data_IF_052747314727
#
_entry.id   IF_052747314727
#
_cell.length_a   1.000
_cell.length_b   1.000
_cell.length_c   1.000
_cell.angle_alpha   90.00
_cell.angle_beta   90.00
_cell.angle_gamma   90.00
#
_symmetry.space_group_name_H-M   'P 1'
#
loop_
_entity.id
_entity.type
_entity.pdbx_description
1 polymer ?
#
# COMPACT_ATOMS: atom_id res chain seq x y z
N UNK A 1 -17.19 -16.40 -0.09
CA UNK A 1 -15.99 -16.48 0.78
C UNK A 1 -16.19 -17.00 2.05
N UNK A 2 -17.21 -16.66 2.92
CA UNK A 2 -17.87 -17.01 4.40
C UNK A 2 -17.61 -18.61 4.53
N UNK A 3 -18.15 -19.63 3.80
CA UNK A 3 -18.52 -20.72 3.27
C UNK A 3 -17.16 -21.61 3.56
N UNK A 4 -16.76 -21.08 2.93
CA UNK A 4 -15.11 -22.13 2.11
C UNK A 4 -13.99 -21.42 3.27
N UNK A 5 -14.24 -20.63 4.13
CA UNK A 5 -13.19 -20.04 5.19
C UNK A 5 -13.59 -20.87 6.64
N UNK A 6 -14.71 -21.33 6.45
CA UNK A 6 -15.56 -21.85 7.43
C UNK A 6 -15.35 -23.34 7.52
N UNK A 7 -15.23 -23.80 6.10
CA UNK A 7 -15.06 -25.48 6.22
C UNK A 7 -13.27 -25.25 5.62
N UNK A 8 -12.37 -24.45 5.31
CA UNK A 8 -10.79 -24.80 5.56
C UNK A 8 -10.54 -24.22 6.77
N UNK A 9 -11.04 -23.56 8.03
CA UNK A 9 -11.32 -23.59 9.36
C UNK A 9 -11.54 -24.92 9.86
N UNK A 10 -12.08 -25.67 9.88
CA UNK A 10 -12.73 -26.62 10.52
C UNK A 10 -12.08 -27.96 10.10
N UNK A 11 -11.51 -28.25 8.91
CA UNK A 11 -10.45 -28.90 8.30
C UNK A 11 -8.93 -28.74 8.99
N UNK A 12 -8.72 -27.24 9.08
CA UNK A 12 -6.95 -27.42 9.85
C UNK A 12 -7.48 -27.32 11.42
N UNK A 13 -8.63 -27.23 11.90
CA UNK A 13 -8.68 -27.36 13.32
C UNK A 13 -8.38 -28.88 13.78
N UNK A 14 -9.23 -29.95 12.58
CA UNK A 14 -9.00 -31.66 12.75
C UNK A 14 -7.85 -31.74 12.83
N UNK A 15 -7.01 -31.48 11.74
CA UNK A 15 -5.79 -31.80 11.82
C UNK A 15 -4.75 -31.00 12.53
N UNK A 16 -5.07 -30.05 12.85
CA UNK A 16 -3.95 -29.52 14.27
C UNK A 16 -4.41 -30.00 15.39
N UNK A 17 -5.84 -30.55 15.85
CA UNK A 17 -6.00 -31.95 16.86
C UNK A 17 -5.59 -33.49 16.82
N UNK A 18 -4.93 -32.98 15.67
CA UNK A 18 -4.67 -34.97 15.62
C UNK A 18 -3.21 -34.93 15.48
N UNK A 19 -2.65 -33.72 14.97
CA UNK A 19 -1.27 -33.65 15.55
C UNK A 19 -0.40 -33.08 17.14
N UNK A 20 -1.83 -32.28 17.62
CA UNK A 20 -1.97 -31.97 19.13
C UNK A 20 -1.49 -33.29 20.15
N UNK A 21 -2.53 -34.18 19.48
CA UNK A 21 -2.80 -35.33 20.17
C UNK A 21 -1.68 -36.50 19.88
N UNK A 22 -0.89 -36.10 18.73
CA UNK A 22 0.23 -37.08 18.97
C UNK A 22 1.48 -36.00 19.57
N UNK A 23 1.58 -35.37 19.75
CA UNK A 23 2.62 -34.81 20.41
C UNK A 23 2.36 -34.28 21.84
N UNK A 24 0.93 -34.70 22.44
CA UNK A 24 0.71 -34.43 23.79
C UNK A 24 0.88 -36.56 24.57
N UNK A 25 0.75 -37.33 23.19
CA UNK A 25 0.97 -38.76 23.83
C UNK A 25 1.78 -38.81 24.40
N UNK A 26 3.32 -38.48 24.18
CA UNK A 26 4.67 -38.24 24.74
C UNK A 26 4.61 -37.91 26.50
N UNK A 27 3.82 -36.89 26.36
CA UNK A 27 3.66 -35.99 27.99
C UNK A 27 2.89 -37.64 28.76
N UNK A 28 1.60 -37.58 28.07
CA UNK A 28 0.93 -38.56 28.83
C UNK A 28 1.62 -40.04 29.24
N UNK A 29 2.68 -40.48 28.00
CA UNK A 29 3.26 -41.66 28.27
C UNK A 29 4.57 -41.38 29.86
N UNK A 30 4.79 -40.24 30.01
CA UNK A 30 5.70 -39.72 31.35
C UNK A 30 5.19 -40.03 32.43
N UNK A 31 3.93 -39.33 32.25
CA UNK A 31 2.80 -39.80 33.73
C UNK A 31 3.04 -41.32 33.92
N UNK A 32 2.64 -42.09 32.74
CA UNK A 32 2.34 -43.90 32.98
C UNK A 32 3.38 -44.11 33.19
N UNK A 33 4.63 -43.80 33.00
CA UNK A 33 5.97 -44.54 32.89
C UNK A 33 6.05 -45.92 32.12
N UNK A 34 5.69 -45.11 30.75
CA UNK A 34 5.99 -45.98 29.51
C UNK A 34 7.42 -45.59 29.10
N UNK A 35 7.89 -46.62 28.78
CA UNK A 35 9.25 -46.48 28.02
C UNK A 35 9.10 -46.03 26.67
N UNK A 36 9.11 -44.59 26.64
CA UNK A 36 9.25 -43.32 25.41
C UNK A 36 10.54 -43.62 24.35
N UNK A 37 11.23 -44.01 24.82
CA UNK A 37 12.27 -44.34 23.68
C UNK A 37 12.27 -45.45 22.83
N UNK A 38 12.22 -46.81 23.62
CA UNK A 38 11.71 -48.22 22.72
C UNK A 38 10.61 -47.70 22.27
N UNK A 39 9.44 -46.61 22.22
CA UNK A 39 8.42 -46.62 21.48
C UNK A 39 8.55 -46.10 20.36
N UNK A 40 9.45 -44.61 20.13
CA UNK A 40 9.92 -44.56 18.90
C UNK A 40 10.47 -44.94 18.08
N UNK A 41 11.37 -45.93 18.33
CA UNK A 41 12.17 -46.63 17.26
C UNK A 41 11.60 -47.35 17.07
N UNK A 42 10.51 -47.99 17.63
CA UNK A 42 9.07 -48.93 16.93
C UNK A 42 8.48 -48.15 15.72
N UNK A 43 8.53 -47.17 15.52
CA UNK A 43 7.55 -46.13 14.63
C UNK A 43 8.87 -46.23 13.09
N UNK A 44 8.01 -46.72 12.16
CA UNK A 44 8.46 -47.08 10.95
C UNK A 44 9.26 -45.74 10.33
N UNK A 45 10.18 -45.51 10.16
CA UNK A 45 10.96 -44.56 9.67
C UNK A 45 9.83 -43.45 8.25
N UNK A 46 9.15 -44.55 7.49
CA UNK A 46 8.18 -43.62 6.80
C UNK A 46 7.63 -43.11 6.98
N UNK A 47 6.38 -43.37 8.11
CA UNK A 47 5.80 -42.59 8.92
C UNK A 47 6.07 -40.88 9.09
N UNK A 48 7.61 -40.97 10.08
CA UNK A 48 7.91 -39.57 9.92
C UNK A 48 8.22 -39.06 9.06
N UNK A 49 8.99 -39.21 8.24
CA UNK A 49 9.32 -39.05 6.73
C UNK A 49 7.41 -38.36 6.19
N UNK A 50 6.67 -38.94 6.32
CA UNK A 50 5.75 -38.19 5.87
C UNK A 50 4.83 -36.93 6.91
N UNK A 51 5.03 -37.57 8.16
CA UNK A 51 4.63 -36.24 9.14
C UNK A 51 5.30 -35.01 8.80
N UNK A 52 6.48 -35.11 8.21
CA UNK A 52 7.48 -34.15 8.07
C UNK A 52 6.69 -33.36 6.65
N UNK A 53 6.73 -34.26 5.55
CA UNK A 53 5.99 -33.36 4.53
C UNK A 53 4.90 -33.23 4.47
N UNK A 54 4.08 -33.89 5.61
CA UNK A 54 2.17 -32.76 5.78
C UNK A 54 2.73 -31.33 6.29
N UNK A 55 3.55 -31.45 7.61
CA UNK A 55 3.89 -30.28 8.14
C UNK A 55 4.22 -29.38 6.64
N UNK A 56 5.44 -29.94 6.38
CA UNK A 56 6.10 -28.78 5.35
C UNK A 56 4.36 -28.39 4.35
N UNK A 57 3.98 -29.11 3.33
CA UNK A 57 2.66 -28.72 3.05
C UNK A 57 1.46 -27.72 3.11
N UNK A 58 1.32 -28.10 5.03
CA UNK A 58 0.67 -27.20 5.72
C UNK A 58 1.40 -25.56 5.60
N UNK A 59 2.60 -25.54 5.87
CA UNK A 59 3.94 -24.79 6.13
C UNK A 59 3.50 -23.91 4.75
N UNK A 60 3.59 -24.33 3.60
CA UNK A 60 3.41 -23.38 2.16
C UNK A 60 1.87 -23.70 1.93
N UNK A 61 0.89 -23.86 2.13
CA UNK A 61 -0.69 -23.62 1.92
C UNK A 61 -0.63 -22.53 2.98
N UNK A 62 -0.07 -22.17 4.22
CA UNK A 62 -0.66 -21.22 5.36
C UNK A 62 -0.21 -19.97 4.76
N UNK A 63 1.21 -19.79 3.99
CA UNK A 63 2.02 -19.15 3.28
C UNK A 63 1.21 -18.55 2.15
N UNK A 64 0.73 -18.89 1.37
CA UNK A 64 -0.01 -18.80 0.38
C UNK A 64 -1.88 -18.04 0.57
N UNK A 65 -2.03 -18.89 1.23
CA UNK A 65 -3.45 -18.37 2.08
C UNK A 65 -2.98 -17.29 2.76
N UNK A 66 -1.71 -16.64 3.68
CA UNK A 66 -1.69 -15.45 4.11
C UNK A 66 -1.27 -14.43 3.01
N UNK A 67 -0.78 -14.80 1.85
CA UNK A 67 -0.39 -14.04 0.89
C UNK A 67 -1.59 -13.61 -0.14
N UNK A 68 -2.45 -14.53 -0.14
CA UNK A 68 -3.90 -14.26 -0.80
C UNK A 68 -4.67 -13.50 0.25
N UNK A 69 -4.51 -13.55 0.92
CA UNK A 69 -5.40 -12.61 2.17
C UNK A 69 -4.84 -10.82 1.91
N UNK A 70 -3.71 -11.03 2.00
CA UNK A 70 -2.98 -9.38 2.04
C UNK A 70 -3.03 -9.02 0.73
N UNK A 71 -3.49 -9.69 -0.57
CA UNK A 71 -3.62 -9.16 -1.87
C UNK A 71 -5.16 -8.81 -1.88
N UNK A 72 -6.05 -10.14 -1.57
CA UNK A 72 -7.49 -9.48 -1.55
C UNK A 72 -7.77 -8.29 -0.66
N UNK A 73 -6.76 -7.95 0.21
CA UNK A 73 -7.48 -6.39 1.38
C UNK A 73 -6.46 -5.31 0.32
N UNK A 74 -5.39 -5.19 -0.16
CA UNK A 74 -5.29 -4.09 -1.00
C UNK A 74 -6.43 -4.20 -2.38
N UNK A 75 -7.00 -4.94 -2.64
CA UNK A 75 -7.90 -5.08 -3.78
C UNK A 75 -9.39 -4.81 -3.33
N UNK A 76 -9.61 -5.08 -2.21
CA UNK A 76 -10.81 -4.51 -1.03
C UNK A 76 -10.53 -2.86 -1.21
N UNK A 77 -9.46 -2.88 -0.54
CA UNK A 77 -9.21 -1.22 -0.72
C UNK A 77 -8.87 -0.21 -1.64
N UNK A 78 -8.96 -1.04 -3.44
CA UNK A 78 -9.23 -0.58 -4.02
C UNK A 78 -10.68 0.01 -4.81
N UNK A 79 -11.70 -0.52 -4.11
CA UNK A 79 -13.10 -0.48 -3.97
C UNK A 79 -14.17 0.05 -3.87
N UNK A 80 -13.49 1.17 -2.60
CA UNK A 80 -14.43 1.70 -1.63
C UNK A 80 -13.70 3.42 -1.56
N UNK A 81 -12.55 3.62 -1.64
CA UNK A 81 -11.93 5.15 -1.37
C UNK A 81 -11.77 6.02 -2.42
N UNK A 82 -12.14 6.07 -3.92
CA UNK A 82 -11.74 7.28 -4.52
C UNK A 82 -12.48 6.94 -6.04
N UNK A 83 -13.52 6.67 -6.09
CA UNK A 83 -14.67 7.14 -7.24
C UNK A 83 -14.95 8.26 -7.38
N UNK A 84 -14.03 9.64 -7.68
CA UNK A 84 -13.82 10.68 -8.17
C UNK A 84 -14.95 10.53 -9.18
N UNK A 85 -15.82 11.33 -9.79
CA UNK A 85 -16.25 11.46 -11.22
C UNK A 85 -14.92 12.38 -11.62
N UNK A 86 -14.75 11.72 -13.20
CA UNK A 86 -13.74 12.30 -13.71
C UNK A 86 -14.34 13.58 -14.08
N UNK A 87 -13.82 14.83 -13.57
CA UNK A 87 -14.20 16.16 -13.94
C UNK A 87 -14.29 16.28 -15.12
N UNK A 88 -15.67 16.55 -15.89
CA UNK A 88 -16.12 16.50 -17.18
C UNK A 88 -14.95 17.53 -18.13
N UNK A 89 -14.24 18.56 -17.35
CA UNK A 89 -13.65 20.00 -17.94
C UNK A 89 -12.31 19.48 -17.77
N UNK A 90 -11.95 18.43 -17.23
CA UNK A 90 -10.07 17.69 -17.11
C UNK A 90 -9.63 18.01 -15.86
N UNK A 91 -8.04 18.21 -15.72
CA UNK A 91 -7.50 18.69 -14.67
C UNK A 91 -7.03 19.82 -14.78
N UNK A 92 -6.35 20.70 -14.07
CA UNK A 92 -5.24 21.49 -14.10
C UNK A 92 -4.07 21.50 -13.57
N UNK A 93 -3.34 21.38 -13.59
CA UNK A 93 -1.47 21.40 -12.99
C UNK A 93 -1.64 22.78 -12.45
N UNK A 94 -1.36 22.96 -10.80
CA UNK A 94 -1.29 24.06 -10.42
C UNK A 94 0.71 24.67 -9.81
N UNK A 95 0.99 23.05 -9.81
CA UNK A 95 2.52 23.20 -9.18
C UNK A 95 2.51 21.82 -8.98
N UNK A 96 4.53 21.89 -8.47
CA UNK A 96 4.83 20.68 -8.03
C UNK A 96 4.77 20.08 -6.43
N UNK A 97 4.50 19.63 -5.88
CA UNK A 97 4.62 18.81 -4.14
C UNK A 97 5.99 17.59 -4.05
N UNK A 98 6.76 18.18 -3.41
CA UNK A 98 8.22 17.60 -3.41
C UNK A 98 8.00 16.22 -2.10
N UNK A 99 7.68 14.56 -2.51
CA UNK A 99 7.51 13.70 -1.12
C UNK A 99 8.17 12.93 -2.15
N UNK A 100 9.17 12.41 -0.42
CA UNK A 100 9.75 11.24 -0.55
C UNK A 100 11.24 11.42 -1.95
N UNK A 101 11.80 12.42 -1.59
CA UNK A 101 13.21 12.85 -2.56
C UNK A 101 12.33 12.88 -4.16
N UNK A 102 11.27 13.06 -4.60
CA UNK A 102 10.65 12.91 -5.89
C UNK A 102 9.59 13.81 -5.88
N UNK A 103 9.62 14.84 -7.31
CA UNK A 103 8.81 15.54 -7.51
C UNK A 103 7.33 15.12 -7.92
N UNK A 104 5.88 15.43 -7.41
CA UNK A 104 4.66 15.34 -8.18
C UNK A 104 3.51 16.43 -8.51
N UNK A 105 3.26 15.98 -9.65
CA UNK A 105 2.47 17.31 -10.41
C UNK A 105 1.15 17.16 -9.83
N UNK A 106 0.75 18.14 -8.69
CA UNK A 106 -0.29 19.11 -7.89
C UNK A 106 -1.76 18.77 -9.26
N UNK A 107 -2.99 18.67 -8.81
CA UNK A 107 -3.71 18.98 -10.17
C UNK A 107 -5.16 19.11 -9.53
N UNK A 108 -6.02 20.21 -9.78
CA UNK A 108 -6.89 20.55 -9.26
C UNK A 108 -8.52 20.21 -10.66
N UNK A 109 -9.44 20.31 -10.36
CA UNK A 109 -10.43 20.16 -11.53
C UNK A 109 -10.89 21.23 -12.05
N UNK A 110 -10.56 21.61 -13.07
CA UNK A 110 -10.96 22.76 -14.12
C UNK A 110 -12.23 23.18 -13.82
N UNK A 111 -13.22 22.31 -13.68
CA UNK A 111 -14.66 22.59 -13.70
C UNK A 111 -14.92 23.77 -12.57
N UNK A 112 -14.20 24.26 -11.68
CA UNK A 112 -13.82 25.45 -10.93
C UNK A 112 -14.39 26.86 -11.94
N UNK A 113 -13.94 26.96 -12.81
CA UNK A 113 -14.23 28.21 -13.56
C UNK A 113 -15.86 27.95 -14.61
N UNK A 114 -16.88 28.03 -13.08
CA UNK A 114 -18.22 27.76 -13.89
C UNK A 114 -18.72 28.98 -14.28
N UNK A 115 -17.75 30.09 -14.84
CA UNK A 115 -18.58 31.30 -15.43
C UNK A 115 -17.42 31.71 -16.82
N UNK A 116 -17.80 31.55 -17.81
CA UNK A 116 -17.28 31.86 -18.72
C UNK A 116 -16.87 33.08 -18.91
N UNK A 117 -17.76 34.40 -18.90
CA UNK A 117 -17.71 35.70 -17.99
C UNK A 117 -16.35 35.98 -17.20
N UNK A 118 -16.24 35.00 -16.30
CA UNK A 118 -15.68 35.84 -14.47
C UNK A 118 -14.36 34.23 -14.52
N UNK A 119 -13.02 34.84 -14.78
CA UNK A 119 -12.12 34.30 -14.77
C UNK A 119 -11.44 34.47 -13.31
N UNK A 120 -12.16 33.78 -12.56
CA UNK A 120 -11.40 33.96 -10.96
C UNK A 120 -9.69 34.43 -10.75
N UNK A 121 -8.92 34.88 -10.29
CA UNK A 121 -7.63 34.87 -10.29
C UNK A 121 -7.25 33.97 -9.66
N UNK A 122 -6.02 33.19 -10.09
CA UNK A 122 -5.40 32.14 -9.63
C UNK A 122 -5.57 31.70 -7.90
N UNK A 123 -5.43 32.55 -7.52
CA UNK A 123 -5.91 32.75 -5.72
C UNK A 123 -7.05 32.64 -4.93
N UNK A 124 -8.41 33.36 -6.14
CA UNK A 124 -9.60 33.35 -5.92
C UNK A 124 -10.19 31.83 -5.59
N UNK A 125 -9.10 31.16 -7.04
CA UNK A 125 -9.59 29.20 -7.29
C UNK A 125 -9.29 28.73 -6.06
N UNK A 126 -8.04 28.91 -5.71
CA UNK A 126 -7.40 28.50 -4.22
C UNK A 126 -7.91 28.36 -3.24
N UNK A 127 -8.55 29.89 -2.90
CA UNK A 127 -9.37 29.44 -1.96
C UNK A 127 -10.69 29.23 -1.59
N UNK A 128 -11.01 28.76 -2.30
CA UNK A 128 -12.53 28.12 -2.92
C UNK A 128 -12.64 26.67 -2.75
N UNK A 129 -10.73 26.22 -3.35
CA UNK A 129 -10.25 25.08 -3.16
C UNK A 129 -11.11 23.92 -1.82
N UNK A 130 -11.75 23.19 -1.92
CA UNK A 130 -12.03 22.30 -1.15
C UNK A 130 -10.53 21.10 -0.58
N UNK A 131 -9.59 21.51 0.23
CA UNK A 131 -8.47 20.43 0.27
C UNK A 131 -8.83 18.65 -0.16
N UNK A 132 -9.73 18.54 -0.23
CA UNK A 132 -9.97 17.15 -0.96
C UNK A 132 -10.20 16.42 -2.63
N UNK A 133 -10.02 17.97 -3.01
CA UNK A 133 -10.16 17.97 -4.35
C UNK A 133 -9.09 18.12 -5.09
N UNK A 134 -7.74 18.52 -4.08
CA UNK A 134 -6.42 18.51 -4.77
C UNK A 134 -6.20 16.50 -4.86
N UNK A 135 -5.67 16.57 -6.22
CA UNK A 135 -4.84 15.61 -6.55
C UNK A 135 -3.71 15.70 -6.97
N UNK A 136 -2.91 14.31 -7.19
CA UNK A 136 -1.25 14.12 -7.27
C UNK A 136 -1.65 13.57 -9.36
N UNK A 137 -0.99 13.56 -10.21
CA UNK A 137 -0.39 13.01 -11.24
C UNK A 137 -0.16 11.68 -10.81
N UNK A 138 -0.17 10.58 -11.50
CA UNK A 138 -0.17 9.21 -11.50
C UNK A 138 1.41 9.32 -11.27
N UNK A 139 1.94 9.83 -12.34
CA UNK A 139 3.72 9.60 -12.09
C UNK A 139 4.29 10.11 -11.47
N UNK A 140 5.19 10.14 -10.76
CA UNK A 140 6.44 11.05 -10.01
C UNK A 140 7.60 11.53 -11.15
N UNK A 141 8.35 12.53 -10.99
CA UNK A 141 8.94 13.04 -11.39
C UNK A 141 10.39 13.07 -11.19
N UNK A 142 11.27 12.99 -11.55
CA UNK A 142 12.92 12.89 -11.28
C UNK A 142 13.23 14.42 -10.66
N UNK A 143 13.62 14.71 -9.71
CA UNK A 143 14.15 16.10 -8.44
C UNK A 143 15.21 16.59 -9.59
N UNK A 144 15.92 15.88 -9.86
CA UNK A 144 16.99 16.04 -11.05
C UNK A 144 16.76 17.04 -12.71
N UNK A 145 16.05 16.39 -13.43
CA UNK A 145 16.08 16.59 -15.04
C UNK A 145 14.04 16.85 -14.96
N UNK A 146 13.62 16.61 -13.93
CA UNK A 146 12.54 16.64 -14.02
C UNK A 146 11.37 15.71 -14.73
N UNK A 147 12.26 14.79 -15.65
CA UNK A 147 11.89 13.73 -16.10
C UNK A 147 11.04 12.89 -15.46
N UNK A 148 9.69 11.94 -16.21
CA UNK A 148 8.70 11.00 -15.51
C UNK A 148 10.05 9.93 -15.05
N UNK A 149 9.41 9.49 -13.89
CA UNK A 149 9.98 8.09 -13.31
C UNK A 149 9.73 7.16 -13.98
N UNK A 150 10.33 5.93 -14.21
CA UNK A 150 9.59 4.74 -14.60
C UNK A 150 9.57 3.95 -13.06
N UNK A 151 8.95 2.92 -13.07
CA UNK A 151 8.76 1.99 -11.79
C UNK A 151 9.12 0.55 -12.52
N UNK A 152 9.95 -0.34 -11.66
CA UNK A 152 10.17 -1.45 -12.37
C UNK A 152 10.07 -2.42 -11.00
N UNK A 153 9.58 -3.76 -10.75
CA UNK A 153 9.37 -4.49 -9.85
C UNK A 153 11.23 -5.22 -9.95
N UNK A 154 11.57 -5.34 -8.51
CA UNK A 154 12.02 -6.32 -8.05
C UNK A 154 11.96 -7.07 -7.21
N UNK A 155 13.40 -8.39 -6.73
CA UNK A 155 13.05 -8.86 -6.01
C UNK A 155 12.41 -9.04 -4.94
N UNK A 156 11.27 -10.06 -4.13
CA UNK A 156 10.87 -9.47 -2.84
C UNK A 156 10.11 -8.68 -2.40
N UNK A 157 9.44 -8.10 -3.40
CA UNK A 157 8.54 -7.56 -3.38
C UNK A 157 8.51 -6.08 -3.01
N UNK A 158 9.62 -5.66 -3.82
CA UNK A 158 10.25 -3.93 -3.67
C UNK A 158 9.70 -3.58 -5.45
N UNK A 159 9.97 -1.78 -4.98
CA UNK A 159 9.97 -0.84 -6.48
C UNK A 159 11.34 -0.68 -6.72
N UNK A 160 11.44 -0.64 -8.00
CA UNK A 160 12.60 0.63 -8.42
C UNK A 160 11.96 1.61 -9.37
N UNK A 161 12.46 2.90 -8.87
CA UNK A 161 12.04 3.75 -9.30
C UNK A 161 13.23 4.38 -9.88
N UNK A 162 13.25 4.46 -11.31
CA UNK A 162 14.30 5.12 -12.20
C UNK A 162 14.29 6.15 -12.98
N UNK A 163 14.65 7.16 -13.22
CA UNK A 163 15.07 8.14 -14.59
C UNK A 163 15.11 7.40 -15.80
N UNK A 164 14.43 7.59 -16.88
CA UNK A 164 15.10 7.42 -18.06
C UNK A 164 16.10 8.73 -19.05
N UNK A 165 16.38 9.64 -17.81
CA UNK A 165 17.31 11.09 -18.76
C UNK A 165 18.55 10.54 -18.08
N UNK A 166 18.53 10.17 -16.42
CA UNK A 166 19.93 10.79 -15.58
C UNK A 166 19.98 9.43 -15.00
N UNK A 167 20.52 9.32 -13.96
CA UNK A 167 21.19 8.19 -13.33
C UNK A 167 20.42 8.13 -11.93
N UNK A 168 19.41 9.06 -11.69
CA UNK A 168 18.75 8.88 -10.50
C UNK A 168 17.90 7.88 -10.30
N UNK A 169 18.25 6.90 -9.46
CA UNK A 169 17.76 5.68 -8.67
C UNK A 169 17.01 5.60 -7.42
N UNK A 170 15.76 5.34 -7.17
CA UNK A 170 15.17 4.83 -5.85
C UNK A 170 14.47 3.97 -5.60
N UNK A 171 15.01 2.88 -4.73
CA UNK A 171 14.33 2.05 -4.26
C UNK A 171 13.09 2.83 -3.13
N UNK A 172 11.89 1.93 -3.25
CA UNK A 172 10.97 1.79 -2.42
C UNK A 172 10.03 0.41 -2.07
N UNK A 173 9.90 0.52 -1.10
CA UNK A 173 8.98 -0.59 -0.52
C UNK A 173 7.49 -0.58 -1.36
N UNK A 174 6.60 0.43 -1.32
CA UNK A 174 5.54 0.16 -2.06
C UNK A 174 6.02 1.13 -3.22
N UNK A 175 4.73 0.83 -3.99
CA UNK A 175 4.67 1.18 -5.66
C UNK A 175 4.48 2.68 -5.80
N UNK A 176 4.15 3.81 -7.22
CA UNK A 176 3.89 4.35 -7.36
C UNK A 176 2.48 4.84 -6.77
N UNK A 177 1.72 3.80 -7.25
CA UNK A 177 0.19 3.87 -6.99
C UNK A 177 0.33 4.42 -5.32
N UNK A 178 0.24 2.91 -4.45
CA UNK A 178 0.53 3.34 -3.12
C UNK A 178 1.23 4.38 -2.37
N UNK A 179 2.29 4.84 -2.77
CA UNK A 179 3.23 6.01 -2.62
C UNK A 179 2.33 7.69 -3.09
N UNK A 180 1.59 7.41 -4.45
CA UNK A 180 0.41 8.61 -4.49
C UNK A 180 -0.20 8.71 -3.66
N UNK A 181 -1.26 7.69 -2.81
CA UNK A 181 -2.18 7.99 -2.03
C UNK A 181 -1.85 8.74 -0.62
N UNK A 182 -0.21 8.31 -0.40
CA UNK A 182 0.55 8.82 1.10
C UNK A 182 0.89 10.39 0.72
N UNK A 183 1.05 10.56 -0.35
CA UNK A 183 1.77 11.47 -0.93
C UNK A 183 0.45 12.55 -0.98
N UNK A 184 -0.29 12.38 -1.64
CA UNK A 184 -1.78 12.78 -1.63
C UNK A 184 -2.19 13.60 0.01
N UNK A 185 -2.43 12.25 0.82
CA UNK A 185 -2.71 12.61 2.07
C UNK A 185 -1.92 13.53 2.55
N UNK A 186 -0.73 13.80 2.02
CA UNK A 186 0.39 15.07 2.70
C UNK A 186 0.56 16.38 2.30
N UNK A 187 -0.08 15.89 0.41
CA UNK A 187 -0.24 17.06 -0.10
C UNK A 187 -1.81 18.14 0.71
N UNK A 188 -2.59 17.60 0.58
CA UNK A 188 -4.08 17.92 1.26
C UNK A 188 -4.13 18.70 2.52
N UNK A 189 -2.55 17.90 3.42
CA UNK A 189 -2.61 18.68 4.93
C UNK A 189 -1.82 19.45 4.99
N UNK A 190 -0.81 19.79 4.00
CA UNK A 190 -0.25 20.96 3.69
C UNK A 190 -0.95 22.31 3.21
N UNK A 191 -1.66 21.98 1.93
CA UNK A 191 -2.45 22.90 1.79
C UNK A 191 -3.54 23.31 2.43
N UNK A 192 -4.20 22.40 3.51
CA UNK A 192 -5.00 22.78 4.71
C UNK A 192 -4.33 23.83 5.76
N UNK A 193 -2.96 23.95 5.98
CA UNK A 193 -2.46 24.59 6.49
C UNK A 193 -2.30 25.83 5.72
N UNK A 194 -1.70 25.89 4.61
CA UNK A 194 -1.34 27.18 3.59
C UNK A 194 -2.99 27.68 3.27
N UNK A 195 -4.15 26.97 3.25
CA UNK A 195 -5.38 28.37 3.27
C UNK A 195 -5.00 29.02 4.39
N UNK A 196 -5.57 28.33 5.77
CA UNK A 196 -5.33 28.46 6.92
C UNK A 196 -4.19 29.47 7.43
N UNK A 197 -3.01 29.68 6.45
CA UNK A 197 -2.25 30.89 6.74
C UNK A 197 -2.87 31.64 5.73
N UNK A 198 -2.99 31.45 4.67
CA UNK A 198 -3.60 32.75 3.38
C UNK A 198 -4.84 33.87 4.24
N UNK A 199 -5.58 33.32 5.26
CA UNK A 199 -6.45 33.81 5.75
C UNK A 199 -6.12 34.31 7.11
N UNK A 200 -4.64 34.47 7.51
CA UNK A 200 -4.25 34.96 8.65
C UNK A 200 -3.29 36.03 8.12
N UNK A 201 -2.70 36.79 6.89
CA UNK A 201 -1.83 37.49 6.90
C UNK A 201 -0.68 37.06 5.92
N UNK A 202 -0.17 37.72 4.87
CA UNK A 202 0.68 37.99 4.40
C UNK A 202 1.27 36.50 2.86
N UNK A 203 -0.28 36.89 1.78
CA UNK A 203 0.13 36.20 0.54
C UNK A 203 1.55 36.24 -0.17
N UNK A 204 2.20 37.76 0.03
CA UNK A 204 3.35 37.67 -0.57
C UNK A 204 4.65 37.02 -0.08
N UNK A 205 4.66 36.48 1.00
CA UNK A 205 5.71 35.75 1.13
C UNK A 205 5.92 34.09 0.59
N UNK A 206 4.59 34.20 -0.14
CA UNK A 206 4.47 32.58 -0.36
C UNK A 206 4.25 32.40 -1.64
N UNK A 207 3.94 33.24 -2.34
CA UNK A 207 4.79 33.02 -4.07
C UNK A 207 6.32 32.83 -3.81
N UNK A 208 6.88 33.39 -3.51
CA UNK A 208 8.19 32.99 -3.28
C UNK A 208 8.66 31.38 -3.04
N UNK A 209 7.81 30.95 -2.31
CA UNK A 209 7.70 29.20 -2.27
C UNK A 209 7.23 28.17 -2.96
N UNK A 210 6.74 29.02 -4.37
CA UNK A 210 5.92 28.03 -5.15
C UNK A 210 6.55 28.48 -6.53
N UNK A 211 7.46 29.97 -6.30
CA UNK A 211 7.80 30.04 -8.07
C UNK A 211 9.14 30.68 -7.62
N UNK A 212 9.88 30.20 -6.59
CA UNK A 212 11.58 29.90 -6.48
C UNK A 212 11.69 28.65 -6.16
N UNK A 213 12.49 27.54 -7.41
CA UNK A 213 13.33 26.77 -7.55
C UNK A 213 12.76 25.14 -7.38
#
# INVERSE_FOLDING_TARGET
MKIFDRILYDILYKILWGFLLILLFPLLSRVTKWDYPRFIERIPVGYLILSYIIIFFLAVLTFFLKRKSSVDKSNLDRKVSDFRMPSVFGEEDIGVFKYNKVGWTLSIPKALSLNPFYSPSKKERLLKLVPEEIGLDYFPFCPECVAQLEESDTFFGRYLWKCKKCEFKKKNRNSFHDEKKKATLKAREEFKKFIKGMETENFALFEKYFSEE
#
